data_IF_216030662641
#
_entry.id   IF_216030662641
#
_cell.length_a   1.000
_cell.length_b   1.000
_cell.length_c   1.000
_cell.angle_alpha   90.00
_cell.angle_beta   90.00
_cell.angle_gamma   90.00
#
_symmetry.space_group_name_H-M   'P 1'
#
loop_
_entity.id
_entity.type
_entity.pdbx_description
1 polymer ?
#
# COMPACT_ATOMS: atom_id res chain seq x y z
N UNK A 1 3.42 -7.68 -7.68
CA UNK A 1 3.03 -8.81 -8.36
C UNK A 1 2.58 -9.41 -7.09
N UNK A 2 3.75 -9.17 -5.56
CA UNK A 2 3.40 -10.24 -4.38
C UNK A 2 2.26 -9.73 -3.31
N UNK A 3 1.90 -8.64 -3.72
CA UNK A 3 0.56 -7.84 -2.64
C UNK A 3 -0.31 -8.58 -3.74
N UNK A 4 -0.60 -8.17 -4.94
CA UNK A 4 -1.80 -9.18 -5.51
C UNK A 4 -2.03 -10.42 -5.32
N UNK A 5 -1.00 -11.26 -5.37
CA UNK A 5 -0.88 -12.80 -5.27
C UNK A 5 -1.35 -12.83 -3.52
N UNK A 6 -0.58 -12.07 -2.18
CA UNK A 6 -1.37 -12.23 -1.04
C UNK A 6 -2.97 -11.47 -0.92
N UNK A 7 -3.54 -10.50 -1.83
CA UNK A 7 -4.53 -10.14 -1.80
C UNK A 7 -5.93 -11.22 -2.67
N UNK A 8 -5.08 -11.87 -3.62
CA UNK A 8 -5.63 -12.99 -4.15
C UNK A 8 -6.22 -14.01 -3.52
N UNK A 9 -4.72 -14.91 -2.55
CA UNK A 9 -4.55 -15.33 -1.90
C UNK A 9 -5.96 -15.53 -0.70
N UNK A 10 -5.71 -14.24 0.13
CA UNK A 10 -6.57 -14.09 1.30
C UNK A 10 -8.26 -14.46 1.45
N UNK A 11 -8.51 -13.56 -0.37
CA UNK A 11 -9.78 -13.71 -0.67
C UNK A 11 -10.20 -15.05 -1.22
N UNK A 12 -9.79 -15.98 -2.34
CA UNK A 12 -9.98 -17.18 -2.74
C UNK A 12 -9.72 -18.12 -1.34
N UNK A 13 -9.20 -18.39 -0.46
CA UNK A 13 -9.64 -19.24 0.71
C UNK A 13 -10.52 -18.60 1.55
N UNK A 14 -10.71 -17.28 1.53
CA UNK A 14 -11.99 -16.85 2.90
C UNK A 14 -13.23 -16.92 1.96
N UNK A 15 -13.40 -17.17 0.59
CA UNK A 15 -14.57 -17.32 -0.10
C UNK A 15 -14.80 -18.72 -0.03
N UNK A 16 -13.66 -19.52 0.14
CA UNK A 16 -13.49 -21.15 -0.20
C UNK A 16 -14.52 -21.96 1.06
N UNK A 17 -13.76 -21.30 2.35
CA UNK A 17 -13.79 -21.45 3.58
C UNK A 17 -15.47 -21.01 4.10
N UNK A 18 -16.02 -19.71 3.11
CA UNK A 18 -17.70 -19.40 3.55
C UNK A 18 -18.40 -20.42 2.25
N UNK A 19 -18.18 -20.60 0.88
CA UNK A 19 -18.44 -22.14 0.63
C UNK A 19 -19.09 -23.31 1.72
N UNK A 20 -17.62 -23.90 2.37
CA UNK A 20 -17.77 -24.77 3.33
C UNK A 20 -18.96 -24.83 4.21
N UNK A 21 -18.92 -23.56 4.87
CA UNK A 21 -19.63 -22.97 5.96
C UNK A 21 -20.93 -22.76 5.39
N UNK A 22 -21.18 -22.67 4.31
CA UNK A 22 -22.61 -22.39 3.89
C UNK A 22 -23.06 -23.73 3.64
N UNK A 23 -22.63 -24.82 2.64
CA UNK A 23 -22.86 -26.17 2.54
C UNK A 23 -23.19 -26.91 3.78
N UNK A 24 -22.38 -26.44 5.30
CA UNK A 24 -22.50 -26.61 6.85
C UNK A 24 -23.90 -26.18 7.66
N UNK A 25 -24.26 -25.05 7.04
CA UNK A 25 -24.87 -24.00 7.98
C UNK A 25 -25.71 -23.61 7.24
N UNK A 26 -26.22 -23.56 5.83
CA UNK A 26 -26.76 -22.84 4.87
C UNK A 26 -26.17 -21.47 4.53
N UNK A 27 -26.50 -20.89 3.26
CA UNK A 27 -26.16 -19.95 2.30
C UNK A 27 -26.82 -18.32 3.39
N UNK A 28 -26.19 -17.39 2.94
CA UNK A 28 -27.01 -16.40 3.64
C UNK A 28 -28.64 -15.91 3.16
N UNK A 29 -29.26 -15.07 3.92
CA UNK A 29 -30.72 -15.43 3.92
C UNK A 29 -31.34 -14.56 2.51
N UNK A 30 -30.48 -13.92 1.83
CA UNK A 30 -30.35 -13.44 0.67
C UNK A 30 -29.71 -13.71 -0.98
N UNK A 31 -29.06 -14.71 -0.36
CA UNK A 31 -28.29 -15.22 -0.98
C UNK A 31 -28.76 -15.19 -2.90
N UNK A 32 -29.91 -16.10 -3.15
CA UNK A 32 -30.97 -16.32 -3.87
C UNK A 32 -31.17 -14.69 -4.98
N UNK A 33 -31.12 -13.64 -3.86
CA UNK A 33 -31.40 -12.65 -4.90
C UNK A 33 -30.14 -11.53 -5.41
N UNK A 34 -29.14 -12.48 -5.34
CA UNK A 34 -27.47 -11.92 -5.46
C UNK A 34 -27.25 -12.51 -7.06
N UNK A 35 -26.58 -11.98 -7.31
CA UNK A 35 -25.68 -12.91 -8.57
C UNK A 35 -25.10 -13.64 -8.48
N UNK A 36 -24.73 -14.25 -6.46
CA UNK A 36 -24.07 -15.44 -6.81
C UNK A 36 -24.34 -16.55 -7.13
N UNK A 37 -25.70 -17.22 -7.69
CA UNK A 37 -26.32 -18.22 -8.04
C UNK A 37 -25.94 -18.40 -9.62
N UNK A 38 -25.65 -16.29 -10.01
CA UNK A 38 -25.38 -16.84 -11.39
C UNK A 38 -23.64 -17.09 -11.53
N UNK A 39 -23.32 -17.40 -10.97
CA UNK A 39 -21.53 -17.66 -10.60
C UNK A 39 -20.82 -16.32 -10.83
N UNK A 40 -21.38 -15.45 -10.66
CA UNK A 40 -20.93 -13.90 -10.43
C UNK A 40 -19.96 -13.87 -9.09
N UNK A 41 -19.08 -12.88 -8.96
CA UNK A 41 -18.68 -13.04 -7.95
C UNK A 41 -17.60 -11.40 -7.66
N UNK A 42 -18.02 -10.60 -6.74
CA UNK A 42 -17.72 -8.93 -6.84
C UNK A 42 -16.34 -8.72 -6.38
N UNK A 43 -15.50 -9.52 -7.24
CA UNK A 43 -14.07 -9.85 -7.57
C UNK A 43 -13.78 -8.99 -9.01
N UNK A 44 -13.22 -8.02 -8.86
CA UNK A 44 -12.88 -7.35 -10.21
C UNK A 44 -11.67 -8.14 -10.85
N UNK A 45 -11.29 -8.47 -10.51
CA UNK A 45 -9.75 -8.91 -10.85
C UNK A 45 -9.61 -10.58 -11.23
N UNK A 46 -10.67 -11.54 -10.89
CA UNK A 46 -11.55 -12.25 -11.43
C UNK A 46 -11.29 -12.02 -12.68
N UNK A 47 -11.86 -11.49 -13.19
CA UNK A 47 -12.97 -10.70 -14.32
C UNK A 47 -11.70 -9.76 -15.27
N UNK A 48 -11.14 -8.96 -15.15
CA UNK A 48 -10.12 -7.79 -15.84
C UNK A 48 -8.74 -8.35 -16.05
N UNK A 49 -8.64 -9.23 -14.94
CA UNK A 49 -6.76 -10.50 -15.49
C UNK A 49 -7.09 -11.31 -16.50
N UNK A 50 -5.86 -11.49 -17.24
CA UNK A 50 -5.94 -12.67 -17.77
C UNK A 50 -6.24 -14.25 -16.94
N UNK A 51 -6.73 -15.15 -17.70
CA UNK A 51 -7.04 -16.40 -16.42
C UNK A 51 -5.45 -17.29 -16.03
N UNK A 52 -4.73 -16.64 -17.07
CA UNK A 52 -3.70 -17.34 -16.61
C UNK A 52 -2.11 -16.68 -15.84
N UNK A 53 -2.74 -15.52 -15.09
CA UNK A 53 -2.25 -14.65 -14.40
C UNK A 53 -3.22 -15.35 -12.72
N UNK A 54 -3.83 -15.67 -13.10
CA UNK A 54 -4.47 -16.24 -11.69
C UNK A 54 -3.70 -17.25 -10.87
N UNK A 55 -3.35 -17.18 -9.59
CA UNK A 55 -2.80 -17.96 -9.01
C UNK A 55 -3.82 -19.47 -8.44
N UNK A 56 -4.93 -19.29 -8.40
CA UNK A 56 -5.59 -20.34 -7.42
C UNK A 56 -7.17 -20.66 -8.76
N UNK A 57 -8.01 -21.40 -8.81
CA UNK A 57 -8.58 -22.78 -9.12
C UNK A 57 -10.07 -21.71 -8.92
N UNK A 58 -10.18 -20.48 -9.31
CA UNK A 58 -11.42 -19.59 -9.24
C UNK A 58 -12.83 -20.10 -9.50
N UNK A 59 -12.29 -20.95 -11.18
CA UNK A 59 -13.66 -21.98 -12.13
C UNK A 59 -13.95 -22.74 -11.12
N UNK A 60 -13.17 -23.16 -10.80
CA UNK A 60 -14.02 -24.43 -9.52
C UNK A 60 -14.47 -24.06 -8.43
N UNK A 61 -14.02 -22.76 -8.16
CA UNK A 61 -14.65 -22.06 -6.54
C UNK A 61 -15.86 -21.60 -6.86
N UNK A 62 -16.18 -20.97 -8.23
CA UNK A 62 -17.57 -20.75 -8.55
C UNK A 62 -18.30 -21.58 -9.05
N UNK A 63 -18.28 -22.61 -9.12
CA UNK A 63 -19.04 -23.85 -9.47
C UNK A 63 -19.46 -24.51 -8.54
N UNK A 64 -18.38 -24.35 -7.17
CA UNK A 64 -19.08 -24.95 -5.57
C UNK A 64 -19.90 -23.50 -5.57
N UNK A 65 -19.74 -22.27 -5.11
CA UNK A 65 -20.74 -21.32 -4.75
C UNK A 65 -21.79 -21.54 -5.67
N UNK A 66 -22.08 -21.93 -6.98
CA UNK A 66 -23.71 -21.76 -7.66
C UNK A 66 -24.22 -23.05 -7.02
N UNK A 67 -23.12 -24.16 -6.59
CA UNK A 67 -23.63 -25.57 -5.97
C UNK A 67 -24.26 -25.70 -4.55
N UNK A 68 -23.54 -24.77 -4.34
CA UNK A 68 -23.58 -24.95 -2.69
C UNK A 68 -23.86 -23.23 -1.52
N UNK A 69 -23.89 -22.72 -2.57
CA UNK A 69 -24.71 -21.13 -2.28
C UNK A 69 -23.12 -20.81 -1.10
N UNK A 70 -22.95 -19.49 -0.48
CA UNK A 70 -22.17 -19.36 0.28
C UNK A 70 -22.71 -18.19 1.49
N UNK A 71 -21.62 -18.66 2.26
CA UNK A 71 -22.38 -17.97 3.70
C UNK A 71 -22.29 -16.58 4.08
N UNK A 72 -20.94 -15.73 3.35
CA UNK A 72 -21.08 -14.64 3.89
C UNK A 72 -21.27 -13.59 2.43
N UNK A 73 -21.82 -12.96 2.66
CA UNK A 73 -22.15 -11.70 1.38
C UNK A 73 -20.55 -11.28 0.74
N UNK A 74 -19.96 -10.84 1.60
CA UNK A 74 -18.38 -10.39 1.44
C UNK A 74 -17.03 -11.01 2.55
N UNK A 75 -16.37 -11.11 2.28
CA UNK A 75 -15.43 -12.38 2.77
C UNK A 75 -14.13 -11.37 3.78
N UNK A 76 -13.92 -10.06 2.36
CA UNK A 76 -12.48 -9.89 3.04
C UNK A 76 -12.75 -8.13 2.79
N UNK A 77 -11.83 -7.34 3.70
CA UNK A 77 -11.62 -5.70 3.66
C UNK A 77 -10.41 -5.70 4.42
N UNK A 78 -9.49 -4.37 4.07
CA UNK A 78 -8.66 -3.85 4.51
C UNK A 78 -9.14 -2.70 5.37
N UNK A 79 -9.05 -3.22 6.71
CA UNK A 79 -9.39 -2.31 7.79
C UNK A 79 -8.13 -1.19 8.19
N UNK A 80 -8.76 -0.32 8.98
CA UNK A 80 -7.38 0.64 8.97
C UNK A 80 -6.35 0.03 10.16
N UNK A 81 -6.91 -0.13 11.06
CA UNK A 81 -6.55 -1.47 12.12
C UNK A 81 -5.20 -0.56 13.21
N UNK A 82 -5.15 1.13 13.15
CA UNK A 82 -4.14 2.40 13.56
C UNK A 82 -3.79 1.18 15.14
N UNK A 83 -4.85 1.32 15.71
CA UNK A 83 -4.68 1.38 17.14
C UNK A 83 -4.12 -0.14 17.57
N UNK A 84 -4.81 -1.03 16.91
CA UNK A 84 -4.70 -2.40 16.74
C UNK A 84 -3.14 -2.99 16.66
N UNK A 85 -2.71 -2.16 15.70
CA UNK A 85 -1.62 -2.27 15.36
C UNK A 85 -0.48 -1.79 15.95
N UNK A 86 -0.70 -0.95 16.78
CA UNK A 86 0.38 -0.17 18.14
C UNK A 86 -0.19 -1.54 19.17
N UNK A 87 -0.79 -1.84 19.38
CA UNK A 87 -1.27 -3.05 20.80
C UNK A 87 -0.13 -4.37 20.21
N UNK A 88 -0.33 -4.90 18.71
CA UNK A 88 0.10 -5.94 18.02
C UNK A 88 1.77 -5.37 17.97
N UNK A 89 2.14 -4.35 18.22
CA UNK A 89 3.40 -4.04 17.59
C UNK A 89 3.84 -4.54 16.39
N UNK A 90 3.35 -4.42 15.00
CA UNK A 90 3.09 -4.24 13.80
C UNK A 90 2.44 -3.45 12.95
N UNK A 91 2.78 -3.13 11.97
CA UNK A 91 2.74 -2.08 10.73
C UNK A 91 0.57 -2.31 10.62
N UNK A 92 0.32 -1.33 10.00
CA UNK A 92 -1.14 -1.52 9.89
C UNK A 92 -1.44 -1.60 8.52
N UNK A 93 -2.55 -2.46 8.14
CA UNK A 93 -3.29 -2.89 6.60
C UNK A 93 -2.29 -2.72 5.97
N UNK A 94 -2.55 -1.92 5.03
CA UNK A 94 -1.55 -2.31 3.73
C UNK A 94 -0.62 -0.90 3.81
N UNK A 95 -0.60 0.07 4.73
CA UNK A 95 -0.06 1.38 4.27
C UNK A 95 1.68 1.45 4.99
N UNK A 96 2.26 2.10 4.38
CA UNK A 96 4.17 2.54 5.08
C UNK A 96 4.11 3.37 6.49
N UNK A 97 4.70 2.61 6.95
CA UNK A 97 5.14 3.59 8.05
C UNK A 97 4.74 5.16 8.00
N UNK A 98 4.30 5.88 8.86
CA UNK A 98 4.26 7.60 8.93
C UNK A 98 5.85 7.72 9.45
N UNK A 99 6.28 7.42 10.49
CA UNK A 99 7.55 7.70 9.95
C UNK A 99 8.52 5.80 11.23
N UNK A 100 9.67 6.12 10.75
CA UNK A 100 10.07 4.59 11.36
C UNK A 100 11.08 5.42 12.82
N UNK A 101 11.47 6.72 12.64
CA UNK A 101 11.70 6.65 14.15
C UNK A 101 10.92 8.24 14.40
N UNK A 102 10.40 8.51 15.76
CA UNK A 102 9.94 9.39 16.36
C UNK A 102 10.54 9.62 17.65
N UNK A 103 10.33 10.95 18.01
CA UNK A 103 11.00 11.49 19.68
C UNK A 103 9.49 11.64 20.18
N UNK A 104 9.75 11.49 21.21
CA UNK A 104 8.88 12.04 22.39
C UNK A 104 9.50 12.57 23.54
N UNK A 105 8.57 13.60 24.20
CA UNK A 105 9.14 14.62 24.87
C UNK A 105 8.81 14.24 26.39
N UNK A 106 8.78 14.08 27.23
CA UNK A 106 8.51 14.08 28.71
C UNK A 106 8.89 14.81 29.46
N UNK A 107 8.36 15.12 30.72
CA UNK A 107 9.30 16.18 31.45
C UNK A 107 10.72 15.75 31.83
N UNK A 108 10.74 13.97 31.74
CA UNK A 108 11.88 13.46 32.35
C UNK A 108 13.22 13.52 31.31
N UNK A 109 13.07 13.64 29.90
CA UNK A 109 13.80 13.45 29.05
C UNK A 109 13.02 13.16 27.52
N UNK A 110 13.97 13.25 26.84
CA UNK A 110 13.40 12.63 25.15
C UNK A 110 14.03 11.06 25.00
N UNK A 111 12.89 10.28 24.11
CA UNK A 111 12.78 9.16 24.18
C UNK A 111 12.28 8.82 23.08
N UNK A 112 13.61 8.23 21.78
CA UNK A 112 13.14 7.70 20.46
C UNK A 112 12.03 6.51 20.80
N UNK A 113 11.36 6.39 20.16
CA UNK A 113 10.56 5.40 19.41
C UNK A 113 10.76 4.96 18.11
N UNK A 114 11.98 3.57 17.86
CA UNK A 114 12.08 3.22 16.65
C UNK A 114 11.46 2.13 15.77
N UNK A 115 11.07 2.14 15.06
CA UNK A 115 10.22 0.42 14.39
C UNK A 115 11.32 -0.56 14.50
N UNK A 116 11.14 -1.77 14.97
CA UNK A 116 11.93 -2.90 15.62
C UNK A 116 12.99 -3.12 14.97
N UNK A 117 12.16 -3.49 12.90
CA UNK A 117 13.17 -3.92 11.99
C UNK A 117 14.15 -2.98 11.37
N UNK A 118 14.15 -1.66 11.93
CA UNK A 118 15.02 -0.59 11.87
C UNK A 118 15.34 -0.76 12.70
N UNK A 119 15.44 -0.48 13.55
CA UNK A 119 16.31 -0.84 15.31
C UNK A 119 17.51 -1.95 15.04
N UNK A 120 16.80 -3.49 14.32
CA UNK A 120 17.88 -4.37 14.00
C UNK A 120 18.41 -3.70 13.52
N UNK A 121 18.48 -3.43 12.20
CA UNK A 121 19.32 -3.17 10.50
C UNK A 121 20.28 -2.08 11.46
N UNK A 122 19.73 -1.29 11.72
CA UNK A 122 21.26 -0.07 12.18
C UNK A 122 21.53 -0.58 13.25
N UNK A 123 21.57 -1.48 14.39
CA UNK A 123 22.31 -2.15 14.98
C UNK A 123 23.61 -3.18 14.04
N UNK A 124 22.59 -3.78 13.34
CA UNK A 124 23.72 -5.04 12.77
C UNK A 124 24.83 -4.02 11.57
N UNK A 125 24.65 -2.85 11.61
CA UNK A 125 24.99 -2.06 10.52
C UNK A 125 26.12 -1.10 11.20
N UNK A 126 25.96 -1.49 12.55
CA UNK A 126 26.65 -0.01 13.43
C UNK A 126 26.18 1.48 13.36
N UNK A 127 25.01 1.43 13.08
CA UNK A 127 24.30 2.86 12.89
C UNK A 127 23.48 3.46 13.98
N UNK A 128 23.23 2.60 14.93
CA UNK A 128 22.16 2.76 15.83
C UNK A 128 22.85 3.55 16.85
N UNK A 129 22.98 4.93 16.98
CA UNK A 129 22.93 5.79 18.13
C UNK A 129 22.27 6.82 18.00
N UNK A 130 22.10 7.32 19.26
CA UNK A 130 21.28 8.48 19.51
C UNK A 130 21.81 9.72 18.34
N UNK A 131 22.79 10.13 18.19
CA UNK A 131 22.99 11.05 16.82
C UNK A 131 22.06 10.95 15.34
N UNK A 132 21.95 9.64 15.30
CA UNK A 132 21.79 8.82 13.85
C UNK A 132 20.06 8.90 14.42
N UNK A 133 19.42 8.54 15.20
CA UNK A 133 17.93 8.41 15.91
C UNK A 133 17.13 9.61 15.81
N UNK A 134 18.10 11.00 15.84
CA UNK A 134 17.75 12.19 15.92
C UNK A 134 17.58 12.69 14.82
N UNK A 135 18.92 12.82 13.85
CA UNK A 135 19.03 13.06 12.23
C UNK A 135 17.68 12.27 11.73
N UNK A 136 17.07 11.42 11.99
CA UNK A 136 16.01 10.34 11.78
C UNK A 136 14.55 11.31 12.08
N UNK A 137 14.62 10.99 13.28
CA UNK A 137 13.23 11.51 13.76
C UNK A 137 13.26 13.37 13.37
N UNK A 138 14.03 14.06 13.39
CA UNK A 138 14.21 15.67 12.87
C UNK A 138 14.04 15.86 11.15
N UNK A 139 14.35 14.45 10.52
CA UNK A 139 14.73 14.37 9.00
C UNK A 139 12.66 13.75 8.90
N UNK A 140 11.37 13.62 9.78
CA UNK A 140 10.44 13.32 9.25
C UNK A 140 10.05 11.89 9.53
N UNK A 141 10.85 11.66 10.61
CA UNK A 141 11.22 9.83 10.67
C UNK A 141 12.02 9.16 9.50
N UNK A 142 12.17 9.45 8.27
CA UNK A 142 12.39 9.42 7.24
C UNK A 142 14.32 8.95 7.40
N UNK A 143 14.60 7.55 6.77
CA UNK A 143 16.01 7.32 6.64
C UNK A 143 16.18 8.19 5.16
N UNK A 144 15.69 8.58 4.19
CA UNK A 144 16.22 9.63 3.12
C UNK A 144 17.12 10.92 3.36
N UNK A 145 18.59 10.71 2.18
CA UNK A 145 18.77 12.29 2.41
C UNK A 145 19.99 11.95 3.50
N UNK A 146 19.78 10.90 4.41
CA UNK A 146 20.76 10.92 5.57
C UNK A 146 22.17 10.07 5.11
N UNK A 147 23.13 11.40 4.90
CA UNK A 147 24.77 10.48 4.44
C UNK A 147 24.92 9.47 4.94
N UNK A 148 25.10 9.49 6.45
CA UNK A 148 25.50 8.31 6.67
C UNK A 148 24.74 6.88 6.63
N UNK A 149 23.63 7.30 6.10
CA UNK A 149 22.61 5.75 6.02
C UNK A 149 22.97 5.41 4.78
N UNK A 150 23.16 4.24 4.70
CA UNK A 150 23.29 3.31 2.92
C UNK A 150 22.39 3.76 1.70
N UNK A 151 22.59 3.57 1.14
CA UNK A 151 21.17 4.24 0.15
C UNK A 151 20.29 2.74 -0.05
N UNK A 152 20.80 1.51 0.00
CA UNK A 152 20.06 0.26 0.12
C UNK A 152 18.71 0.49 1.13
N UNK A 153 19.52 0.97 2.31
CA UNK A 153 18.54 1.28 3.17
C UNK A 153 17.87 2.21 3.29
N UNK A 154 17.79 2.89 2.83
CA UNK A 154 17.12 4.02 2.18
C UNK A 154 16.19 3.80 1.11
N UNK A 155 16.40 3.21 0.15
CA UNK A 155 15.36 2.61 -0.34
C UNK A 155 14.33 1.50 -0.19
N UNK A 156 15.10 0.88 0.61
CA UNK A 156 14.36 -0.52 1.34
C UNK A 156 13.01 0.53 2.53
N UNK A 157 13.51 0.78 3.27
CA UNK A 157 13.00 1.86 4.58
C UNK A 157 12.56 2.99 4.26
N UNK A 158 11.01 3.45 3.14
CA UNK A 158 10.79 4.18 2.95
C UNK A 158 9.58 4.83 3.98
N UNK A 159 9.07 6.28 4.27
CA UNK A 159 7.89 6.66 5.12
C UNK A 159 7.09 6.58 3.92
N UNK A 160 5.74 6.85 4.46
CA UNK A 160 4.35 6.96 3.38
C UNK A 160 4.69 8.65 2.74
N UNK A 161 5.62 9.55 3.61
CA UNK A 161 5.48 10.71 2.71
C UNK A 161 6.81 10.65 1.72
N UNK A 162 7.48 9.10 1.75
CA UNK A 162 8.99 9.43 0.70
C UNK A 162 8.02 8.25 -0.55
N UNK A 163 6.72 8.14 -0.58
CA UNK A 163 6.21 7.58 -1.75
C UNK A 163 5.34 9.25 -2.34
N UNK A 164 4.99 8.56 -3.58
CA UNK A 164 4.28 9.70 -4.56
C UNK A 164 3.12 9.31 -4.05
N UNK A 165 2.04 9.94 -4.59
CA UNK A 165 0.31 10.17 -3.78
C UNK A 165 0.13 8.89 -5.01
N UNK A 166 0.37 9.13 -6.34
CA UNK A 166 0.05 7.76 -7.66
C UNK A 166 0.31 6.88 -7.14
N UNK A 167 1.35 6.46 -6.52
CA UNK A 167 1.92 5.37 -6.18
C UNK A 167 1.35 4.64 -4.80
N UNK A 168 0.82 5.48 -3.90
CA UNK A 168 -0.38 4.96 -2.94
C UNK A 168 -1.35 4.64 -3.45
N UNK A 169 -1.90 5.30 -4.45
CA UNK A 169 -3.51 4.85 -5.54
C UNK A 169 -3.26 3.43 -5.85
N UNK A 170 -1.91 3.07 -6.61
CA UNK A 170 -1.74 1.80 -7.38
C UNK A 170 -1.13 0.99 -6.73
N UNK A 171 -0.93 1.06 -5.54
CA UNK A 171 -0.69 0.01 -4.63
C UNK A 171 -2.36 -0.40 -3.80
N UNK A 172 -3.08 0.90 -3.40
CA UNK A 172 -4.30 0.35 -3.22
C UNK A 172 -5.42 -0.60 -4.58
N UNK A 173 -4.57 -0.12 -5.79
CA UNK A 173 -5.54 -0.37 -6.79
C UNK A 173 -5.61 -1.77 -7.64
N UNK A 174 -4.06 -2.79 -7.00
CA UNK A 174 -3.79 -3.96 -6.93
C UNK A 174 -4.21 -4.71 -5.85
N UNK A 175 -4.70 -3.95 -4.92
CA UNK A 175 -5.37 -4.83 -3.49
C UNK A 175 -6.57 -4.79 -4.24
N UNK A 176 -7.60 -3.90 -4.47
CA UNK A 176 -8.83 -3.70 -4.20
C UNK A 176 -9.10 -4.50 -6.21
N UNK A 177 -8.51 -5.13 -6.78
CA UNK A 177 -8.49 -6.29 -7.63
C UNK A 177 -9.17 -7.03 -6.96
N UNK A 178 -8.67 -7.68 -5.62
CA UNK A 178 -9.06 -9.02 -5.18
C UNK A 178 -10.07 -8.34 -3.61
N UNK A 179 -10.05 -7.21 -3.19
CA UNK A 179 -10.72 -7.51 -2.36
C UNK A 179 -12.20 -6.97 -2.35
N UNK A 180 -12.77 -8.22 -1.59
CA UNK A 180 -14.47 -7.68 -2.06
C UNK A 180 -14.81 -6.40 -1.48
N UNK A 181 -14.40 -6.22 -0.53
CA UNK A 181 -14.82 -4.87 0.17
C UNK A 181 -13.68 -3.68 -0.22
N UNK A 182 -14.75 -2.50 0.25
CA UNK A 182 -13.40 -1.28 0.64
C UNK A 182 -12.31 -1.35 1.19
N UNK A 183 -10.95 -0.58 0.63
CA UNK A 183 -9.62 -0.56 1.45
C UNK A 183 -9.87 0.80 2.03
N UNK A 184 -9.46 1.03 3.08
CA UNK A 184 -8.89 1.97 4.01
C UNK A 184 -7.36 1.88 3.46
N UNK A 185 -7.03 3.28 3.19
CA UNK A 185 -6.10 3.61 2.69
C UNK A 185 -5.58 4.38 2.62
N UNK A 186 -4.73 5.62 3.90
CA UNK A 186 -4.51 7.19 3.71
C UNK A 186 -3.49 7.36 1.86
N UNK A 187 -3.86 8.52 1.19
CA UNK A 187 -2.93 8.58 0.58
C UNK A 187 -2.36 9.92 1.20
N UNK A 188 -1.13 10.02 1.48
CA UNK A 188 -0.31 10.87 2.03
C UNK A 188 0.40 11.49 1.00
N UNK A 189 0.17 12.85 1.62
CA UNK A 189 0.54 14.01 0.43
C UNK A 189 1.46 14.82 1.03
N UNK A 190 2.29 15.51 0.75
CA UNK A 190 3.27 16.73 0.84
C UNK A 190 2.37 17.97 1.22
N UNK A 191 3.47 18.79 2.00
CA UNK A 191 2.59 19.76 2.54
C UNK A 191 2.38 21.23 0.81
N UNK A 192 3.21 20.91 0.14
CA UNK A 192 3.82 21.56 -1.31
C UNK A 192 2.41 21.48 -2.55
N UNK A 193 1.97 19.92 -2.00
CA UNK A 193 0.15 19.64 -3.09
C UNK A 193 -0.37 20.89 -3.12
N UNK A 194 -1.25 20.59 -4.87
CA UNK A 194 -1.72 21.50 -5.14
C UNK A 194 -3.37 20.65 -5.00
N UNK A 195 -4.35 21.82 -5.26
CA UNK A 195 -5.87 21.45 -5.59
C UNK A 195 -6.11 20.62 -6.70
N UNK A 196 -4.97 21.00 -7.55
CA UNK A 196 -5.38 20.22 -8.88
C UNK A 196 -4.91 18.52 -8.97
N UNK A 197 -3.52 18.32 -7.86
CA UNK A 197 -2.96 17.19 -7.21
C UNK A 197 -3.87 16.13 -6.67
N UNK A 198 -4.57 16.70 -5.62
CA UNK A 198 -5.67 16.08 -5.16
C UNK A 198 -6.79 15.80 -5.99
N UNK A 199 -7.08 16.41 -7.20
CA UNK A 199 -8.26 16.33 -7.84
C UNK A 199 -7.66 15.11 -8.65
N UNK A 200 -6.73 15.05 -9.11
CA UNK A 200 -5.94 13.99 -9.98
C UNK A 200 -5.68 12.97 -9.59
N UNK A 201 -5.67 12.70 -8.00
CA UNK A 201 -5.55 12.10 -7.29
C UNK A 201 -7.30 11.09 -7.23
N UNK A 202 -8.16 11.54 -7.10
CA UNK A 202 -9.35 11.10 -7.20
C UNK A 202 -9.79 10.74 -8.62
N UNK A 203 -9.32 11.36 -9.46
CA UNK A 203 -9.80 11.10 -10.58
C UNK A 203 -9.04 9.31 -11.21
N UNK A 204 -7.65 9.39 -10.56
CA UNK A 204 -7.37 7.91 -10.80
C UNK A 204 -7.39 6.81 -9.88
N UNK A 205 -8.04 7.32 -8.68
CA UNK A 205 -8.63 6.47 -7.89
C UNK A 205 -10.01 5.98 -8.30
N UNK A 206 -10.99 6.46 -9.19
CA UNK A 206 -12.11 5.96 -9.74
C UNK A 206 -11.28 5.52 -11.28
N UNK A 207 -10.42 5.41 -12.07
CA UNK A 207 -9.85 4.74 -13.32
C UNK A 207 -9.36 3.43 -12.51
N UNK A 208 -9.00 3.43 -11.37
CA UNK A 208 -8.18 2.16 -10.99
C UNK A 208 -9.43 1.44 -9.97
N UNK A 209 -10.78 1.82 -10.11
CA UNK A 209 -11.44 1.45 -9.87
C UNK A 209 -11.95 1.24 -8.36
N UNK A 210 -11.49 2.05 -7.51
CA UNK A 210 -11.35 1.70 -6.09
C UNK A 210 -12.65 2.43 -5.57
N UNK A 211 -13.05 1.68 -4.32
CA UNK A 211 -14.61 2.07 -3.60
C UNK A 211 -14.58 3.24 -3.17
N UNK A 212 -13.19 3.21 -2.34
CA UNK A 212 -12.94 4.57 -2.00
C UNK A 212 -11.36 5.12 -1.30
N UNK A 213 -11.24 5.84 -1.12
CA UNK A 213 -9.71 6.59 -0.72
C UNK A 213 -9.95 7.99 0.22
N UNK A 214 -8.54 8.23 1.46
CA UNK A 214 -8.79 9.36 2.35
C UNK A 214 -7.46 9.83 1.82
N UNK A 215 -7.74 11.24 1.52
CA UNK A 215 -6.52 11.73 1.59
C UNK A 215 -6.02 12.65 3.08
N UNK A 216 -4.45 13.04 3.51
CA UNK A 216 -4.45 13.91 4.48
C UNK A 216 -3.09 14.26 3.85
N UNK A 217 -2.72 15.62 3.89
CA UNK A 217 -2.36 16.48 3.10
C UNK A 217 -1.68 17.49 4.26
N UNK A 218 -0.17 17.00 4.52
CA UNK A 218 0.51 17.44 5.50
C UNK A 218 0.62 19.28 6.30
N UNK A 219 0.22 19.19 7.24
CA UNK A 219 0.05 20.73 7.88
C UNK A 219 -1.55 20.98 7.41
N UNK A 220 -2.27 19.78 7.24
CA UNK A 220 -3.66 20.34 7.29
C UNK A 220 -4.48 20.76 8.35
N UNK A 221 -4.32 19.63 9.45
CA UNK A 221 -4.58 19.87 10.62
C UNK A 221 -4.18 20.72 11.87
N UNK A 222 -4.44 21.51 12.67
CA UNK A 222 -3.51 21.99 13.57
C UNK A 222 -3.17 21.32 14.74
N UNK A 223 -3.56 19.80 15.33
CA UNK A 223 -3.11 19.11 16.14
C UNK A 223 -2.50 18.14 15.40
N UNK A 224 -1.82 17.46 14.84
CA UNK A 224 -0.95 16.80 14.36
C UNK A 224 -1.10 15.27 15.64
N UNK A 225 -1.40 14.40 15.45
CA UNK A 225 -1.14 13.01 16.43
C UNK A 225 0.22 12.76 16.81
N UNK A 226 1.17 13.00 15.62
CA UNK A 226 2.14 12.06 15.77
C UNK A 226 3.01 14.01 15.57
N UNK A 227 3.66 14.62 16.29
CA UNK A 227 4.43 15.59 16.65
C UNK A 227 5.97 14.96 15.97
N UNK A 228 5.90 15.86 14.72
CA UNK A 228 7.65 15.61 14.92
C UNK A 228 8.11 16.80 15.07
N UNK A 229 9.43 16.77 15.11
CA UNK A 229 10.52 17.49 16.27
C UNK A 229 10.92 19.21 16.20
N UNK A 230 10.22 19.57 14.63
CA UNK A 230 10.26 20.54 14.41
C UNK A 230 9.18 21.67 14.05
N UNK A 231 8.83 21.99 15.18
CA UNK A 231 7.77 23.03 15.17
C UNK A 231 7.04 23.78 13.86
N UNK A 232 8.12 24.36 12.76
CA UNK A 232 7.96 25.50 12.29
C UNK A 232 8.85 25.19 10.48
N UNK A 233 9.49 23.99 10.46
CA UNK A 233 9.42 23.71 9.44
C UNK A 233 8.62 22.44 8.45
N UNK A 234 8.02 23.37 7.00
CA UNK A 234 7.49 22.47 6.52
C UNK A 234 8.61 22.23 5.23
N UNK A 235 8.51 20.85 5.42
CA UNK A 235 9.74 20.17 4.48
C UNK A 235 8.92 19.74 3.32
N UNK A 236 9.37 20.41 1.97
CA UNK A 236 9.23 19.77 1.08
C UNK A 236 9.93 18.18 0.72
N UNK A 237 9.18 17.71 0.14
CA UNK A 237 9.42 16.30 -0.25
C UNK A 237 9.91 15.98 -1.68
N UNK A 238 10.86 16.05 -2.18
CA UNK A 238 11.05 15.53 -3.57
C UNK A 238 10.84 14.28 -4.34
N UNK A 239 9.79 13.91 -4.16
CA UNK A 239 8.96 12.57 -4.57
C UNK A 239 8.27 12.89 -5.70
N UNK A 240 8.72 11.31 -6.90
CA UNK A 240 8.50 11.57 -8.22
C UNK A 240 7.86 10.32 -8.38
N UNK A 241 6.58 10.45 -9.09
CA UNK A 241 5.92 8.70 -9.25
C UNK A 241 6.69 7.57 -9.98
N UNK A 242 6.48 6.39 -9.81
CA UNK A 242 7.37 5.91 -10.28
C UNK A 242 6.95 5.29 -11.75
N UNK A 243 8.00 4.56 -12.68
CA UNK A 243 7.69 4.38 -13.45
C UNK A 243 6.01 3.66 -14.39
N UNK A 244 6.26 2.97 -13.27
CA UNK A 244 4.96 1.78 -13.31
C UNK A 244 3.80 2.55 -13.50
N UNK A 245 3.48 3.83 -12.56
CA UNK A 245 2.58 4.60 -12.48
C UNK A 245 2.27 5.11 -13.91
N UNK A 246 3.31 6.04 -14.17
CA UNK A 246 3.62 6.89 -15.96
C UNK A 246 3.29 5.69 -16.72
N UNK A 247 3.50 4.41 -16.94
CA UNK A 247 3.37 4.06 -17.71
C UNK A 247 1.95 3.13 -17.73
N UNK A 248 0.79 3.02 -16.22
CA UNK A 248 -0.30 2.66 -16.28
C UNK A 248 -1.09 3.78 -16.79
N UNK A 249 -1.00 5.09 -16.66
CA UNK A 249 -1.57 6.00 -16.81
C UNK A 249 -1.67 6.43 -18.53
N UNK A 250 -0.44 6.11 -19.10
CA UNK A 250 -0.20 6.10 -20.65
C UNK A 250 -1.21 4.99 -21.27
N UNK A 251 -1.25 3.94 -20.67
CA UNK A 251 -1.45 2.60 -21.41
C UNK A 251 -3.05 2.05 -20.89
N UNK A 252 -3.61 2.59 -19.96
CA UNK A 252 -4.71 2.20 -19.16
C UNK A 252 -5.91 3.25 -18.96
N UNK A 253 -5.57 4.63 -19.30
CA UNK A 253 -6.36 5.29 -19.00
C UNK A 253 -6.51 6.10 -20.27
N UNK A 254 -7.88 5.44 -20.88
CA UNK A 254 -8.72 6.14 -22.03
C UNK A 254 -9.51 7.36 -22.27
N UNK A 255 -10.06 7.94 -21.06
CA UNK A 255 -10.75 8.82 -21.27
C UNK A 255 -9.49 10.37 -21.20
N UNK A 256 -9.85 11.02 -22.36
CA UNK A 256 -8.70 12.02 -22.47
C UNK A 256 -8.83 13.33 -21.73
N UNK A 257 -9.54 13.52 -21.00
CA UNK A 257 -9.74 14.54 -19.66
C UNK A 257 -8.91 14.27 -18.59
N UNK A 258 -9.55 13.15 -18.11
CA UNK A 258 -8.88 12.67 -17.01
C UNK A 258 -7.25 12.20 -17.15
N UNK A 259 -6.85 11.76 -18.44
CA UNK A 259 -5.97 11.43 -18.40
C UNK A 259 -4.41 12.40 -18.95
N UNK A 260 -5.28 13.67 -19.22
CA UNK A 260 -4.44 15.04 -19.21
C UNK A 260 -4.44 15.61 -17.96
N UNK A 261 -5.57 15.65 -17.34
CA UNK A 261 -4.97 15.87 -15.86
C UNK A 261 -4.68 15.08 -14.99
N UNK A 262 -4.20 14.04 -14.88
CA UNK A 262 -3.57 13.17 -14.17
C UNK A 262 -1.82 13.45 -14.77
N UNK A 263 -1.78 13.53 -15.71
CA UNK A 263 -0.17 13.92 -16.59
C UNK A 263 0.11 15.32 -16.28
N UNK A 264 -1.11 15.77 -16.34
CA UNK A 264 -0.17 17.57 -15.88
C UNK A 264 0.34 17.43 -14.79
N UNK A 265 0.06 16.82 -13.31
CA UNK A 265 -0.26 16.55 -11.84
C UNK A 265 1.07 15.41 -11.57
N UNK A 266 1.33 14.71 -12.62
CA UNK A 266 2.56 13.68 -12.76
C UNK A 266 4.20 14.63 -13.33
N UNK A 267 3.66 15.39 -14.32
CA UNK A 267 5.03 15.93 -15.35
C UNK A 267 5.60 17.33 -14.41
N UNK A 268 4.42 17.99 -13.45
CA UNK A 268 4.93 18.86 -12.60
C UNK A 268 6.25 18.73 -11.78
N UNK A 269 7.02 17.14 -11.70
CA UNK A 269 7.51 16.96 -10.55
C UNK A 269 8.91 16.09 -11.19
N UNK A 270 8.48 15.83 -12.49
CA UNK A 270 9.53 15.22 -13.49
C UNK A 270 10.17 16.31 -14.07
N UNK A 271 10.98 17.63 -13.61
CA UNK A 271 11.90 18.49 -14.41
C UNK A 271 13.06 18.03 -13.90
N UNK A 272 14.01 18.45 -15.21
CA UNK A 272 15.59 18.17 -15.85
C UNK A 272 16.35 17.26 -15.70
N UNK A 273 15.74 15.67 -16.13
CA UNK A 273 16.29 14.78 -16.48
C UNK A 273 15.56 13.93 -17.82
N UNK A 274 16.38 14.28 -19.04
CA UNK A 274 16.00 13.09 -20.49
C UNK A 274 15.79 11.77 -19.88
N UNK A 275 14.73 11.22 -19.37
CA UNK A 275 14.65 10.12 -19.13
C UNK A 275 14.79 9.08 -20.61
N UNK A 276 16.29 8.63 -20.71
CA UNK A 276 15.98 7.39 -21.74
C UNK A 276 15.66 6.48 -20.96
N UNK A 277 14.92 5.60 -21.94
CA UNK A 277 14.28 4.68 -21.09
C UNK A 277 14.67 3.49 -21.82
N UNK A 278 16.24 3.08 -21.04
CA UNK A 278 16.98 1.76 -21.13
C UNK A 278 15.48 1.01 -20.54
N UNK A 279 14.93 -0.05 -20.83
CA UNK A 279 14.60 -0.97 -20.09
C UNK A 279 15.42 -2.00 -19.26
N UNK A 280 14.81 -2.18 -17.90
CA UNK A 280 16.17 -2.61 -16.89
C UNK A 280 15.84 -4.04 -16.91
N UNK A 281 17.23 -4.51 -17.43
CA UNK A 281 17.50 -6.43 -17.50
C UNK A 281 17.35 -6.36 -15.83
N UNK A 282 15.89 -7.46 -16.18
CA UNK A 282 15.82 -8.51 -15.30
C UNK A 282 17.20 -9.38 -15.28
N UNK A 283 17.66 -8.74 -13.88
CA UNK A 283 18.73 -9.74 -13.00
C UNK A 283 18.18 -10.74 -12.71
N UNK A 284 18.21 -12.47 -12.95
CA UNK A 284 17.56 -13.28 -11.84
C UNK A 284 18.32 -12.81 -10.32
N UNK A 285 17.59 -12.98 -9.29
CA UNK A 285 17.20 -12.51 -8.11
C UNK A 285 18.21 -13.95 -7.61
N UNK A 286 18.82 -14.27 -7.86
CA UNK A 286 19.64 -15.58 -6.86
C UNK A 286 18.76 -16.03 -5.84
N UNK A 287 17.94 -17.36 -5.58
CA UNK A 287 17.79 -18.26 -4.46
C UNK A 287 18.31 -17.22 -3.11
N UNK A 288 19.39 -17.22 -3.03
CA UNK A 288 20.63 -16.78 -2.12
C UNK A 288 20.24 -15.66 -0.88
N UNK A 289 19.15 -14.73 -1.41
CA UNK A 289 19.16 -13.21 -0.63
C UNK A 289 17.19 -13.43 -0.38
N UNK A 290 16.23 -14.39 -0.33
CA UNK A 290 15.28 -14.68 0.38
C UNK A 290 15.62 -14.52 2.24
N UNK A 291 14.96 -13.97 2.97
CA UNK A 291 14.94 -13.62 4.28
C UNK A 291 14.75 -15.24 5.06
N UNK A 292 15.82 -14.52 5.63
CA UNK A 292 15.92 -16.22 6.68
C UNK A 292 14.77 -16.96 7.57
N UNK A 293 13.89 -16.12 8.01
CA UNK A 293 12.79 -16.65 8.24
C UNK A 293 11.70 -16.98 7.56
N UNK A 294 12.02 -17.04 6.00
CA UNK A 294 11.19 -17.53 5.16
C UNK A 294 11.61 -19.36 4.55
N UNK A 295 12.26 -19.22 5.37
CA UNK A 295 13.27 -21.03 5.15
C UNK A 295 12.31 -22.02 6.37
N UNK A 296 11.88 -21.75 7.25
CA UNK A 296 11.50 -22.79 8.26
C UNK A 296 9.96 -23.42 8.21
N UNK A 297 9.46 -23.20 6.90
CA UNK A 297 7.99 -23.89 6.74
C UNK A 297 8.51 -24.78 5.48
N UNK A 298 9.69 -25.83 5.60
CA UNK A 298 9.48 -27.25 4.86
C UNK A 298 9.79 -28.16 6.02
N UNK A 299 8.79 -28.57 6.60
CA UNK A 299 9.21 -30.06 7.23
C UNK A 299 7.77 -30.27 7.86
#
# INVERSE_FOLDING_TARGET
FRSSKLSEALTYYSMEESVALANSRGEFPLCSKTEYPEGKIPISGYYERPKETHTYEWDALIEKIKTHGIRNVLTTTVAPTGTLAMIADCSNGMEPAFALVFEKRVTVGRFFYTNKIVEEVLKENNLYSDEILAKIADNYGSLRGIAEIPQWMQDTFVTAMDIHWSDHLMAQGVWQQWIGNAISKTINMPYDVTVDDVKSAYLLAHELGLKGMTVYRDGSRHKQVLHMTSENATKTFDVVPSLHVVQYVTDNITNPFIKSQVNASLALKVHDEEITIEAPKIEEVSEDRLCPTCRSEER
#
